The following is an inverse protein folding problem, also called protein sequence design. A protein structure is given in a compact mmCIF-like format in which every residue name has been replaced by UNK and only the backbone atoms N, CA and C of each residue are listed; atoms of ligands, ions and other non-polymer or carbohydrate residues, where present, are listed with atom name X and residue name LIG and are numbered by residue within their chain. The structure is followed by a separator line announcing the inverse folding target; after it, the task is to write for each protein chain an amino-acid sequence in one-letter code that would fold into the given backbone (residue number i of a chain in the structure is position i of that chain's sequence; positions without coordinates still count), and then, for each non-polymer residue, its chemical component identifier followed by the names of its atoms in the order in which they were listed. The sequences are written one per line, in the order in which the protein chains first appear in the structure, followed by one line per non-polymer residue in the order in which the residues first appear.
data_IF_443016764168
#
_entry.id   IF_443016764168
#
_cell.length_a   1.000
_cell.length_b   1.000
_cell.length_c   1.000
_cell.angle_alpha   90.00
_cell.angle_beta   90.00
_cell.angle_gamma   90.00
#
_symmetry.space_group_name_H-M   'P 1'
#
loop_
_entity.id
_entity.type
_entity.pdbx_description
1 polymer ?
#
# COMPACT_ATOMS: atom_id res chain seq x y z
N UNK A 1 18.44 1.77 -15.79
CA UNK A 1 17.69 0.93 -14.96
C UNK A 1 17.33 1.28 -13.76
N UNK A 2 17.58 1.62 -13.25
CA UNK A 2 16.72 1.66 -11.62
C UNK A 2 15.46 2.25 -11.68
N UNK A 3 15.27 3.64 -12.00
CA UNK A 3 14.34 4.16 -12.66
C UNK A 3 13.16 2.72 -13.42
N UNK A 4 13.57 2.20 -13.81
CA UNK A 4 12.46 0.97 -14.87
C UNK A 4 11.72 0.13 -13.26
N UNK A 5 13.28 -0.84 -12.56
CA UNK A 5 12.71 -1.30 -11.72
C UNK A 5 12.04 -1.06 -10.47
N UNK A 6 11.98 0.63 -10.15
CA UNK A 6 11.32 1.44 -9.40
C UNK A 6 9.94 1.24 -10.12
N UNK A 7 9.58 1.83 -11.41
CA UNK A 7 8.25 1.91 -11.93
C UNK A 7 7.94 0.75 -11.50
N UNK A 8 8.42 -0.45 -12.07
CA UNK A 8 7.47 -2.02 -11.51
C UNK A 8 6.91 -2.30 -9.86
N UNK A 9 8.25 -1.62 -9.50
CA UNK A 9 7.51 -1.71 -7.72
C UNK A 9 6.65 -0.90 -7.51
N UNK A 10 6.41 -0.05 -8.12
CA UNK A 10 5.89 1.31 -8.28
C UNK A 10 4.07 0.83 -8.57
N UNK A 11 4.22 0.07 -9.62
CA UNK A 11 3.26 -0.27 -10.49
C UNK A 11 2.18 -1.41 -9.56
N UNK A 12 3.28 -2.47 -9.07
CA UNK A 12 2.87 -3.78 -8.40
C UNK A 12 2.08 -2.95 -6.87
N UNK A 13 2.68 -2.08 -6.02
CA UNK A 13 2.32 -1.88 -4.61
C UNK A 13 1.03 -0.88 -4.69
N UNK A 14 0.84 0.07 -6.23
CA UNK A 14 -0.61 0.77 -6.33
C UNK A 14 -1.77 -0.41 -6.89
N UNK A 15 -1.08 -0.93 -7.68
CA UNK A 15 -1.92 -2.50 -8.30
C UNK A 15 -2.50 -2.84 -6.88
N UNK A 16 -1.97 -3.33 -5.94
CA UNK A 16 -2.18 -4.23 -5.27
C UNK A 16 -2.87 -3.55 -3.82
N UNK A 17 -2.55 -2.61 -3.71
CA UNK A 17 -2.81 -1.44 -2.99
C UNK A 17 -4.38 -1.09 -3.21
N UNK A 18 -4.84 -0.33 -4.79
CA UNK A 18 -6.22 -0.32 -5.05
C UNK A 18 -6.89 -1.94 -5.16
N UNK A 19 -6.12 -2.91 -5.53
CA UNK A 19 -7.12 -4.12 -5.64
C UNK A 19 -8.07 -4.53 -4.09
N UNK A 20 -7.28 -4.33 -3.21
CA UNK A 20 -7.50 -4.82 -1.75
C UNK A 20 -8.06 -3.54 -1.62
N UNK A 21 -8.07 -2.07 -1.78
CA UNK A 21 -9.70 -1.09 -1.81
C UNK A 21 -11.04 -1.26 -2.51
N UNK A 22 -10.49 -1.88 -3.53
CA UNK A 22 -11.69 -1.93 -4.67
C UNK A 22 -12.33 -3.46 -4.46
N UNK A 23 -11.80 -4.16 -3.32
CA UNK A 23 -12.64 -5.87 -3.33
C UNK A 23 -13.47 -5.57 -1.74
N UNK A 24 -12.97 -4.79 -0.99
CA UNK A 24 -13.85 -4.63 0.17
C UNK A 24 -13.25 -3.50 1.33
N UNK A 25 -13.82 -2.08 0.69
CA UNK A 25 -13.53 -0.96 1.16
C UNK A 25 -13.59 -1.00 2.64
N UNK A 26 -15.14 -1.69 3.19
CA UNK A 26 -16.07 -2.05 4.54
C UNK A 26 -15.05 -2.61 5.58
N UNK A 27 -14.31 -3.28 4.66
CA UNK A 27 -13.69 -4.26 5.45
C UNK A 27 -11.85 -3.11 5.98
N UNK A 28 -11.84 -3.17 7.44
CA UNK A 28 -11.02 -2.26 7.86
C UNK A 28 -9.64 -2.57 7.65
N UNK A 29 -9.29 -3.92 7.70
CA UNK A 29 -7.97 -4.49 7.22
C UNK A 29 -8.16 -4.37 5.98
N UNK A 30 -8.38 -5.12 5.05
CA UNK A 30 -8.36 -4.82 3.53
C UNK A 30 -7.52 -2.71 3.28
N UNK A 31 -8.66 -2.18 3.88
CA UNK A 31 -8.49 -0.88 3.98
C UNK A 31 -7.43 -0.06 4.09
N UNK A 32 -7.12 -0.74 5.30
CA UNK A 32 -5.18 -0.25 6.24
C UNK A 32 -4.77 -0.38 5.03
N UNK A 33 -4.24 -1.73 4.85
CA UNK A 33 -3.39 -2.59 4.34
C UNK A 33 -3.50 -2.02 2.97
N UNK A 34 -4.49 -2.03 2.26
CA UNK A 34 -4.77 -1.23 0.68
C UNK A 34 -3.47 0.04 0.78
N UNK A 35 -4.44 1.29 1.66
CA UNK A 35 -3.67 2.40 2.06
C UNK A 35 -2.15 2.77 1.95
N UNK A 36 -1.94 1.67 2.87
CA UNK A 36 -0.39 0.92 3.28
C UNK A 36 0.33 1.23 1.91
N UNK A 37 0.04 -0.18 1.46
CA UNK A 37 0.88 -0.26 -0.19
C UNK A 37 -0.05 0.79 -0.93
N UNK A 38 -0.67 1.82 -1.31
CA UNK A 38 -0.71 2.95 -1.65
C UNK A 38 0.24 4.10 -1.18
N UNK A 39 0.77 4.26 -0.30
CA UNK A 39 1.29 5.77 0.34
C UNK A 39 2.42 5.26 0.21
N UNK A 40 2.88 3.61 0.25
CA UNK A 40 4.28 3.36 -0.27
C UNK A 40 4.89 3.34 -1.72
N UNK A 41 3.64 3.17 -2.37
CA UNK A 41 3.80 3.33 -3.64
C UNK A 41 4.06 5.15 -4.41
N UNK A 42 3.63 6.00 -3.42
CA UNK A 42 3.57 7.51 -3.63
C UNK A 42 5.16 7.95 -2.97
N UNK A 43 5.29 6.96 -2.14
CA UNK A 43 6.75 7.48 -1.91
C UNK A 43 7.55 7.28 -2.36
N UNK A 44 7.32 5.82 -3.60
CA UNK A 44 8.63 5.95 -4.55
C UNK A 44 8.73 6.37 -5.75
N UNK A 45 7.17 6.88 -5.92
CA UNK A 45 6.69 8.05 -6.88
C UNK A 45 7.71 9.05 -6.36
N UNK A 46 7.52 9.73 -5.52
CA UNK A 46 8.15 10.50 -4.83
C UNK A 46 9.59 11.17 -4.87
N UNK A 47 10.04 9.74 -4.37
CA UNK A 47 11.97 9.37 -4.61
C UNK A 47 12.25 9.47 -6.38
N UNK A 48 11.54 8.74 -6.78
CA UNK A 48 11.89 8.78 -8.31
C UNK A 48 11.71 10.31 -8.79
N UNK A 49 10.81 11.31 -8.69
CA UNK A 49 10.36 12.80 -9.25
C UNK A 49 11.34 13.44 -8.58
N UNK A 50 11.73 13.30 -7.13
CA UNK A 50 13.23 13.83 -6.13
C UNK A 50 14.09 13.83 -7.12
N UNK A 51 14.66 13.19 -7.63
CA UNK A 51 15.61 12.54 -8.31
C UNK A 51 15.93 13.73 -9.97
N UNK A 52 14.85 13.85 -10.17
CA UNK A 52 14.93 14.42 -11.37
C UNK A 52 14.39 15.73 -11.36
N UNK A 53 14.05 16.59 -10.47
CA UNK A 53 13.07 17.86 -10.41
C UNK A 53 13.99 18.53 -9.71
N UNK A 54 13.74 20.11 -10.58
CA UNK A 54 15.46 20.90 -9.92
C UNK A 54 15.09 21.57 -8.79
N UNK A 55 16.17 21.80 -8.07
CA UNK A 55 16.67 22.09 -6.95
C UNK A 55 15.17 22.91 -5.47
N UNK A 56 14.24 23.59 -6.28
CA UNK A 56 13.79 24.44 -5.47
C UNK A 56 11.99 23.23 -5.04
N UNK A 57 11.80 22.45 -6.02
CA UNK A 57 10.88 21.37 -6.10
C UNK A 57 11.95 20.17 -5.10
N UNK A 58 13.07 19.83 -5.22
CA UNK A 58 13.54 18.73 -5.14
C UNK A 58 13.36 18.22 -3.03
N UNK A 59 13.41 19.60 -2.15
CA UNK A 59 13.00 19.64 -0.87
C UNK A 59 11.61 19.13 -0.31
N UNK A 60 10.39 19.66 -1.68
CA UNK A 60 8.89 19.29 -1.14
C UNK A 60 9.07 17.43 -1.71
N UNK A 61 9.98 17.02 -2.33
CA UNK A 61 9.46 15.87 -2.70
C UNK A 61 10.56 14.90 -2.09
N UNK A 62 11.70 14.96 -1.37
CA UNK A 62 12.11 14.55 -0.27
C UNK A 62 11.86 14.76 1.01
N UNK A 63 10.44 15.91 1.37
CA UNK A 63 9.51 15.37 2.43
C UNK A 63 8.23 14.48 2.11
N UNK A 64 7.82 14.59 1.24
CA UNK A 64 6.90 13.90 0.90
C UNK A 64 7.26 12.49 0.95
N UNK A 65 8.27 12.38 0.61
CA UNK A 65 8.94 10.68 0.37
C UNK A 65 9.07 10.52 1.93
N UNK A 66 9.55 10.94 3.12
CA UNK A 66 10.06 10.89 4.46
C UNK A 66 8.57 10.72 4.72
N UNK A 67 7.69 11.72 4.83
CA UNK A 67 6.31 11.05 4.96
C UNK A 67 5.75 10.05 5.03
N UNK A 68 5.71 9.36 3.80
CA UNK A 68 4.90 8.70 3.04
C UNK A 68 5.18 7.03 2.81
N UNK A 69 6.96 7.38 3.56
CA UNK A 69 7.81 5.81 4.32
C UNK A 69 7.16 5.66 5.46
N UNK A 70 7.39 6.66 5.98
CA UNK A 70 6.47 5.80 7.35
C UNK A 70 5.40 5.84 7.86
N UNK A 71 3.89 5.89 6.90
CA UNK A 71 3.09 6.05 6.38
C UNK A 71 2.49 4.13 6.67
N UNK A 72 2.91 3.59 5.73
CA UNK A 72 2.68 2.33 5.56
C UNK A 72 3.01 1.66 6.45
N UNK A 73 4.29 2.37 7.57
CA UNK A 73 3.89 1.16 8.91
C UNK A 73 3.13 1.31 10.00
N UNK A 74 2.97 2.49 9.71
CA UNK A 74 1.64 2.93 10.66
C UNK A 74 0.11 2.25 10.25
N UNK A 75 -0.06 2.60 9.14
CA UNK A 75 -1.22 1.61 8.72
C UNK A 75 -1.00 0.45 8.88
N UNK A 76 -0.05 -0.72 8.70
CA UNK A 76 0.18 -1.85 8.92
C UNK A 76 0.14 -2.50 10.26
N UNK A 77 0.56 -1.83 11.73
CA UNK A 77 0.52 -1.79 12.77
C UNK A 77 -1.17 -2.38 12.57
N UNK A 78 -1.71 -1.43 12.75
CA UNK A 78 -3.50 -1.33 12.65
C UNK A 78 -4.45 -2.21 11.79
N UNK A 79 -3.26 -2.76 10.72
CA UNK A 79 -3.66 -3.95 9.66
C UNK A 79 -3.73 -5.72 10.89
N UNK A 80 -2.23 -5.43 10.87
CA UNK A 80 -2.33 -6.55 11.88
C UNK A 80 -2.69 -6.77 12.93
N UNK A 81 -2.78 -5.50 14.22
CA UNK A 81 -4.12 -5.56 15.11
C UNK A 81 -5.79 -6.12 14.77
N UNK A 82 -5.99 -6.39 13.35
CA UNK A 82 -6.76 -6.85 12.98
C UNK A 82 -7.21 -8.43 13.04
N UNK A 83 -5.53 -8.69 12.65
CA UNK A 83 -5.33 -10.08 12.20
C UNK A 83 -5.83 -11.23 13.46
N UNK A 84 -5.46 -10.35 15.13
CA UNK A 84 -5.78 -11.45 15.95
C UNK A 84 -7.05 -11.94 16.68
N UNK A 85 -6.75 -12.80 17.09
CA UNK A 85 -8.11 -13.76 17.75
C UNK A 85 -9.30 -12.78 18.44
N UNK A 86 -10.52 -13.02 18.01
CA UNK A 86 -11.41 -12.25 19.04
C UNK A 86 -11.58 -13.07 20.50
N UNK A 87 -11.32 -14.24 20.64
CA UNK A 87 -11.51 -14.76 21.93
C UNK A 87 -9.79 -14.26 22.39
N UNK A 88 -9.77 -13.85 23.53
CA UNK A 88 -8.59 -13.36 24.13
C UNK A 88 -8.11 -14.76 25.02
N UNK A 89 -6.81 -15.23 24.55
CA UNK A 89 -5.98 -15.95 25.54
C UNK A 89 -5.97 -15.26 27.15
N UNK A 90 -6.05 -15.67 28.49
CA UNK A 90 -6.55 -14.90 29.48
C UNK A 90 -4.97 -13.64 29.64
N UNK A 91 -3.76 -13.94 29.10
CA UNK A 91 -3.13 -13.18 28.98
C UNK A 91 -2.83 -11.76 28.05
N UNK A 92 -4.08 -11.89 26.84
CA UNK A 92 -3.60 -10.81 25.78
C UNK A 92 -4.84 -9.59 25.77
N UNK A 93 -4.20 -8.51 25.57
CA UNK A 93 -5.39 -7.52 25.84
C UNK A 93 -6.61 -7.76 24.43
N UNK A 94 -8.00 -7.74 24.34
CA UNK A 94 -8.47 -8.26 23.41
C UNK A 94 -8.91 -7.26 22.49
N UNK A 95 -8.20 -7.76 21.55
CA UNK A 95 -8.54 -7.00 19.74
C UNK A 95 -9.56 -5.56 19.57
N UNK A 96 -10.74 -6.01 20.03
CA UNK A 96 -11.52 -4.54 20.18
C UNK A 96 -10.51 -3.28 20.70
N UNK A 97 -10.07 -3.99 21.64
CA UNK A 97 -9.56 -2.58 22.69
C UNK A 97 -8.16 -1.93 21.46
N UNK A 98 -7.49 -2.65 21.78
CA UNK A 98 -6.30 -2.48 21.12
C UNK A 98 -6.60 -1.35 19.62
N UNK A 99 -7.51 -2.28 19.01
CA UNK A 99 -7.55 -1.30 17.43
C UNK A 99 -8.70 -0.13 17.56
N UNK A 100 -9.44 0.03 19.40
CA UNK A 100 -9.59 1.22 19.49
C UNK A 100 -8.68 2.15 19.93
N UNK A 101 -7.93 2.06 20.48
CA UNK A 101 -6.53 2.19 21.06
C UNK A 101 -6.05 3.06 19.94
N UNK A 102 -5.82 2.01 18.83
CA UNK A 102 -4.61 2.69 18.00
C UNK A 102 -5.87 3.44 16.58
N UNK A 103 -7.09 3.48 16.30
CA UNK A 103 -7.77 4.31 16.05
C UNK A 103 -7.61 5.68 16.59
N UNK A 104 -7.61 5.71 17.88
CA UNK A 104 -8.72 6.60 18.65
C UNK A 104 -6.81 7.74 19.05
N UNK A 105 -5.44 6.71 19.18
CA UNK A 105 -4.59 7.27 19.47
C UNK A 105 -3.33 7.06 18.80
N UNK A 106 -3.08 5.89 18.46
CA UNK A 106 -1.56 5.75 17.80
C UNK A 106 -1.72 6.53 16.51
N UNK A 107 -3.03 5.90 15.80
CA UNK A 107 -2.61 6.22 13.98
C UNK A 107 -3.08 7.58 13.84
N UNK A 108 -3.86 8.55 14.29
CA UNK A 108 -4.35 10.33 14.12
C UNK A 108 -2.93 10.62 14.92
N UNK A 109 -2.42 10.30 16.13
CA UNK A 109 -1.06 10.81 16.83
C UNK A 109 -0.07 10.98 15.92
N UNK A 110 0.17 9.40 15.23
CA UNK A 110 1.10 9.15 14.53
C UNK A 110 1.14 9.37 13.07
N UNK A 111 -0.02 9.85 12.65
CA UNK A 111 0.14 10.80 10.96
C UNK A 111 0.02 12.10 11.19
N UNK A 112 -0.73 12.51 12.67
CA UNK A 112 -0.20 14.29 12.85
C UNK A 112 0.92 14.28 13.18
N UNK A 113 1.76 13.79 13.38
CA UNK A 113 3.34 13.65 14.25
C UNK A 113 3.92 13.64 12.75
N UNK A 114 3.76 13.09 12.28
CA UNK A 114 4.43 12.50 10.55
C UNK A 114 4.12 13.60 10.16
N UNK A 115 3.26 13.98 9.53
CA UNK A 115 2.71 15.38 8.79
C UNK A 115 3.40 16.82 9.35
N UNK A 116 3.59 17.13 10.51
CA UNK A 116 4.05 18.11 11.34
C UNK A 116 5.52 17.52 10.89
N UNK A 117 6.27 16.61 10.95
CA UNK A 117 7.58 16.55 10.99
C UNK A 117 8.13 17.22 9.54
N UNK A 118 6.91 16.45 8.52
CA UNK A 118 7.16 16.79 6.93
C UNK A 118 6.83 18.40 6.00
N UNK A 119 5.88 19.03 7.54
CA UNK A 119 6.00 20.47 7.03
C UNK A 119 7.21 21.08 7.37
N UNK A 120 7.95 20.33 8.30
CA UNK A 120 9.18 21.28 8.88
C UNK A 120 8.54 22.20 10.17
N UNK A 121 7.73 21.55 10.95
CA UNK A 121 7.34 22.91 11.92
C UNK A 121 7.78 21.26 13.40
N UNK A 122 7.71 20.37 13.02
CA UNK A 122 9.22 19.78 14.28
C UNK A 122 10.40 19.82 13.45
N UNK A 123 11.26 20.95 14.72
CA UNK A 123 12.67 21.10 14.70
C UNK A 123 13.25 19.87 15.17
N UNK A 124 14.28 19.46 14.73
CA UNK A 124 15.40 18.09 15.07
C UNK A 124 14.74 16.86 14.74
N UNK A 125 14.91 16.91 13.54
CA UNK A 125 13.94 15.57 11.69
C UNK A 125 15.53 15.48 11.25
N UNK A 126 16.50 16.01 11.17
CA UNK A 126 17.48 15.72 10.80
C UNK A 126 17.80 13.93 11.55
N UNK A 127 18.42 12.98 10.36
CA UNK A 127 19.30 11.57 10.96
C UNK A 127 20.38 11.86 12.18
N UNK A 128 20.03 11.62 13.25
CA UNK A 128 20.99 11.72 14.27
C UNK A 128 20.19 12.34 15.87
N UNK A 129 19.16 13.48 15.49
CA UNK A 129 18.51 14.22 16.59
C UNK A 129 17.56 13.59 16.85
N UNK A 130 16.98 14.01 18.24
CA UNK A 130 16.49 13.50 19.41
C UNK A 130 14.77 13.37 18.28
N UNK A 131 14.61 14.46 17.83
CA UNK A 131 12.90 14.00 17.51
C UNK A 131 13.04 12.84 16.04
N UNK A 132 13.97 13.30 15.43
CA UNK A 132 14.04 11.86 14.62
C UNK A 132 13.90 10.70 15.50
N UNK A 133 14.54 10.23 16.43
CA UNK A 133 14.45 8.92 17.35
C UNK A 133 13.42 8.94 17.83
N UNK A 134 12.72 9.86 17.97
CA UNK A 134 10.83 9.93 18.52
C UNK A 134 10.32 9.26 17.65
N UNK A 135 10.59 9.57 15.92
CA UNK A 135 9.88 9.56 14.89
C UNK A 135 9.48 8.11 14.42
N UNK A 136 11.29 7.76 14.47
CA UNK A 136 11.53 6.17 14.58
C UNK A 136 11.01 5.44 15.45
N UNK A 137 10.98 5.88 16.97
CA UNK A 137 10.62 5.22 17.76
C UNK A 137 9.39 5.06 17.69
N UNK A 138 8.20 5.88 17.28
CA UNK A 138 6.88 5.73 17.12
C UNK A 138 6.41 5.19 16.10
N UNK A 139 6.96 4.51 15.26
CA UNK A 139 7.02 3.95 13.63
C UNK A 139 7.33 2.17 14.70
N UNK A 140 8.50 2.28 14.98
CA UNK A 140 9.15 0.76 15.23
C UNK A 140 8.39 0.26 16.32
N UNK A 141 8.23 0.99 17.58
CA UNK A 141 7.90 -0.24 18.72
C UNK A 141 6.58 -0.28 18.39
N UNK A 142 5.55 0.21 17.55
CA UNK A 142 3.70 -0.39 17.73
C UNK A 142 4.27 -2.21 16.50
N UNK A 143 5.32 -1.56 15.76
CA UNK A 143 5.93 -2.62 14.58
C UNK A 143 6.31 -3.87 15.33
N UNK A 144 6.96 -3.22 16.28
CA UNK A 144 7.97 -4.55 16.99
C UNK A 144 7.07 -5.57 18.28
N UNK A 145 6.14 -4.35 18.88
CA UNK A 145 4.41 -5.13 20.17
C UNK A 145 3.89 -5.56 18.81
N UNK A 146 3.19 -5.18 17.28
CA UNK A 146 2.38 -6.32 16.39
C UNK A 146 3.30 -7.69 16.26
N UNK A 147 4.71 -7.49 16.11
CA UNK A 147 5.40 -8.76 15.64
C UNK A 147 5.22 -9.76 16.87
N UNK A 148 5.39 -8.98 17.95
CA UNK A 148 5.51 -9.69 19.31
C UNK A 148 4.24 -10.57 19.97
N UNK A 149 3.00 -9.69 19.59
CA UNK A 149 1.42 -10.51 19.32
C UNK A 149 1.36 -11.40 18.59
N UNK A 150 1.53 -10.98 17.38
CA UNK A 150 1.40 -12.10 16.01
C UNK A 150 2.52 -13.24 16.52
N UNK A 151 3.52 -13.38 17.04
CA UNK A 151 4.22 -14.63 17.46
C UNK A 151 3.83 -15.48 18.53
N UNK A 152 3.15 -14.52 19.87
CA UNK A 152 2.07 -15.16 20.72
C UNK A 152 0.95 -15.85 20.37
N UNK A 153 0.55 -14.88 19.56
CA UNK A 153 -0.99 -16.01 19.18
C UNK A 153 -0.73 -16.31 17.94
N UNK A 154 0.47 -16.71 16.90
CA UNK A 154 0.04 -18.18 16.37
C UNK A 154 -0.10 -19.19 16.00
N UNK A 155 -0.61 -19.43 17.14
CA UNK A 155 -0.76 -21.35 17.44
C UNK A 155 -2.56 -20.85 17.12
N UNK A 156 -2.86 -19.74 17.91
CA UNK A 156 -4.51 -19.30 18.01
C UNK A 156 -4.91 -19.25 16.87
N UNK A 157 -4.33 -18.51 15.85
CA UNK A 157 -4.48 -17.68 14.87
C UNK A 157 -4.90 -18.70 13.20
N UNK A 158 -5.86 -19.00 12.92
CA UNK A 158 -6.01 -19.90 12.03
C UNK A 158 -6.54 -19.25 10.72
N UNK A 159 -6.16 -19.27 9.56
CA UNK A 159 -5.08 -20.52 8.91
C UNK A 159 -3.86 -20.01 9.49
N UNK A 160 -3.06 -21.24 9.85
CA UNK A 160 -1.69 -20.90 10.41
C UNK A 160 -0.63 -20.40 9.47
N UNK A 161 -0.57 -20.57 8.05
CA UNK A 161 0.05 -19.95 7.15
C UNK A 161 0.26 -19.09 6.25
N UNK A 162 -1.26 -18.15 6.79
CA UNK A 162 -1.32 -16.66 6.29
C UNK A 162 -0.69 -15.98 7.49
N UNK A 163 -0.82 -16.49 9.21
CA UNK A 163 -0.21 -15.90 10.47
C UNK A 163 1.45 -15.97 9.78
N UNK A 164 2.23 -17.39 9.71
CA UNK A 164 3.67 -17.62 9.53
C UNK A 164 4.08 -15.97 8.11
N UNK A 165 3.25 -16.35 7.08
CA UNK A 165 3.71 -14.90 5.67
C UNK A 165 3.86 -13.83 6.92
N UNK A 166 2.77 -13.42 7.56
CA UNK A 166 2.38 -11.94 7.65
C UNK A 166 3.26 -12.11 9.21
N UNK A 167 3.93 -12.74 9.76
CA UNK A 167 4.99 -12.52 10.84
C UNK A 167 6.13 -12.34 10.42
N UNK A 168 6.54 -12.95 9.07
CA UNK A 168 7.83 -12.88 8.59
C UNK A 168 7.92 -11.63 7.93
N UNK A 169 7.29 -11.46 6.64
CA UNK A 169 7.02 -10.02 6.51
C UNK A 169 6.73 -8.91 7.34
N UNK A 170 6.28 -9.21 8.33
CA UNK A 170 6.43 -7.86 9.52
C UNK A 170 8.06 -7.78 9.80
N UNK A 171 8.22 -9.09 10.24
CA UNK A 171 10.09 -8.99 10.85
C UNK A 171 10.58 -8.11 9.81
N UNK A 172 10.73 -8.95 8.49
CA UNK A 172 11.73 -8.31 7.38
C UNK A 172 11.20 -6.51 7.07
N UNK A 173 9.83 -6.20 7.32
CA UNK A 173 9.33 -5.49 6.87
C UNK A 173 9.93 -4.15 7.98
N UNK A 174 10.30 -4.36 9.53
CA UNK A 174 10.18 -3.96 10.42
C UNK A 174 11.49 -3.84 10.64
N UNK A 175 13.12 -4.72 10.08
CA UNK A 175 14.03 -4.87 9.73
C UNK A 175 14.63 -3.45 8.26
N UNK A 176 13.51 -3.66 7.56
CA UNK A 176 13.70 -2.49 6.28
C UNK A 176 13.44 -1.10 6.64
N UNK A 177 12.60 -1.10 7.37
CA UNK A 177 12.11 -0.19 8.27
C UNK A 177 13.45 0.63 8.93
N UNK A 178 13.69 0.06 9.93
CA UNK A 178 14.85 0.08 10.70
C UNK A 178 16.28 0.39 10.28
N UNK A 179 16.63 -0.31 8.97
CA UNK A 179 17.62 0.25 8.28
C UNK A 179 17.64 1.59 7.28
N UNK A 180 16.43 1.69 6.83
CA UNK A 180 16.19 3.05 6.02
C UNK A 180 16.03 4.15 7.55
N UNK A 181 15.83 4.06 8.66
CA UNK A 181 15.87 4.99 9.77
C UNK A 181 17.12 4.95 10.05
N UNK A 182 18.02 4.05 10.26
CA UNK A 182 19.24 3.86 10.91
C UNK A 182 20.30 3.75 10.00
N UNK A 183 21.06 5.06 8.87
CA UNK A 183 21.67 4.34 7.93
C UNK A 183 23.03 3.79 8.08
N UNK A 184 23.35 2.23 8.76
CA UNK A 184 24.11 1.81 9.14
C UNK A 184 25.52 1.21 7.82
N UNK A 185 25.39 2.11 6.76
CA UNK A 185 25.92 2.00 5.54
C UNK A 185 25.76 0.83 4.65
N UNK A 186 25.00 -0.70 5.29
CA UNK A 186 24.82 -1.68 5.18
C UNK A 186 24.82 -2.02 3.59
N UNK A 187 23.09 -1.10 3.34
CA UNK A 187 22.79 -1.40 1.96
C UNK A 187 22.47 -0.13 1.40
N UNK A 188 22.63 0.25 -0.02
CA UNK A 188 22.13 1.64 -0.34
C UNK A 188 20.58 1.74 -0.15
N UNK A 189 19.81 3.73 -0.08
CA UNK A 189 18.85 3.41 0.36
C UNK A 189 17.83 3.04 -0.42
N UNK A 190 18.62 2.92 -1.90
CA UNK A 190 17.06 2.40 -2.87
C UNK A 190 16.62 0.96 -2.94
N UNK A 191 18.02 -0.07 -2.70
CA UNK A 191 17.66 -1.31 -2.04
C UNK A 191 17.14 -1.47 -1.21
N UNK A 192 17.07 -0.84 -0.12
CA UNK A 192 16.18 -0.68 1.45
C UNK A 192 14.44 -0.03 0.91
N UNK A 193 14.88 0.68 0.00
CA UNK A 193 13.16 1.03 -0.51
C UNK A 193 12.92 -0.26 -1.03
N UNK A 194 13.44 -0.98 -2.08
CA UNK A 194 12.42 -1.61 -2.95
C UNK A 194 12.41 -3.29 -2.23
N UNK A 195 13.44 -3.55 -1.24
CA UNK A 195 13.30 -4.41 -0.12
C UNK A 195 12.06 -4.56 0.50
N UNK A 196 11.83 -3.24 1.00
CA UNK A 196 10.54 -2.75 2.08
C UNK A 196 9.00 -3.31 0.79
N UNK A 197 9.33 -2.94 -0.18
CA UNK A 197 8.20 -2.87 -1.40
C UNK A 197 7.66 -4.35 -1.72
N UNK A 198 8.63 -5.59 -1.60
CA UNK A 198 8.44 -6.42 -1.37
C UNK A 198 8.26 -7.22 -0.17
N UNK A 199 8.30 -6.82 1.27
CA UNK A 199 7.61 -7.26 2.13
C UNK A 199 6.30 -6.65 2.53
N UNK A 200 5.75 -5.54 2.01
CA UNK A 200 5.05 -5.16 1.84
C UNK A 200 4.08 -5.71 0.64
N UNK A 201 4.63 -5.37 -0.30
CA UNK A 201 3.49 -6.51 -1.47
C UNK A 201 3.16 -8.33 -1.03
N UNK A 202 4.05 -8.90 -0.33
CA UNK A 202 3.91 -9.89 0.69
C UNK A 202 3.11 -10.21 1.72
N UNK A 203 3.21 -9.45 2.70
CA UNK A 203 1.79 -8.59 3.10
C UNK A 203 0.70 -8.70 2.99
N UNK A 204 0.51 -7.87 1.94
CA UNK A 204 -0.51 -7.10 0.90
C UNK A 204 -1.03 -8.73 0.83
N UNK A 205 -0.68 -9.52 0.12
CA UNK A 205 -1.06 -10.62 -0.30
C UNK A 205 -1.36 -11.75 0.47
N UNK A 206 -0.19 -11.88 1.63
CA UNK A 206 -0.93 -12.15 3.11
C UNK A 206 -2.40 -12.08 3.57
N UNK A 207 -2.49 -10.74 3.70
CA UNK A 207 -4.46 -10.09 4.09
C UNK A 207 -5.03 -10.65 2.69
N UNK A 208 -4.75 -10.50 1.37
CA UNK A 208 -5.60 -10.95 0.72
C UNK A 208 -6.20 -12.53 0.57
N UNK A 209 -5.04 -12.87 1.03
CA UNK A 209 -5.25 -14.94 1.23
C UNK A 209 -6.03 -14.54 2.33
N UNK A 210 -5.64 -14.23 3.89
CA UNK A 210 -6.31 -14.27 4.82
C UNK A 210 -8.06 -14.07 4.23
N UNK A 211 -8.34 -13.12 3.61
CA UNK A 211 -9.82 -12.76 3.63
C UNK A 211 -10.41 -13.60 2.62
N UNK A 212 -9.72 -13.84 1.74
CA UNK A 212 -10.31 -15.23 0.89
C UNK A 212 -10.61 -16.59 1.60
N UNK A 213 -9.78 -16.89 2.46
CA UNK A 213 -9.89 -17.53 3.28
C UNK A 213 -11.52 -17.25 4.37
N UNK A 214 -11.84 -16.93 4.98
CA UNK A 214 -12.81 -15.98 5.50
C UNK A 214 -14.33 -16.10 4.81
N UNK A 215 -13.99 -15.67 3.15
CA UNK A 215 -15.20 -15.64 2.24
C UNK A 215 -15.14 -17.02 1.44
N UNK A 216 -14.17 -17.72 1.53
CA UNK A 216 -14.19 -19.10 0.97
C UNK A 216 -14.17 -18.84 -0.44
N UNK A 217 -13.62 -18.01 -1.04
CA UNK A 217 -13.42 -17.88 -2.40
C UNK A 217 -11.81 -18.29 -3.06
N UNK A 218 -12.12 -18.52 -4.21
CA UNK A 218 -10.69 -18.70 -4.89
C UNK A 218 -9.92 -17.81 -5.47
N UNK A 219 -9.26 -16.72 -4.52
CA UNK A 219 -8.50 -15.43 -4.60
C UNK A 219 -7.68 -15.67 -5.83
N UNK A 220 -7.02 -16.80 -6.23
CA UNK A 220 -5.91 -16.68 -7.06
C UNK A 220 -6.18 -16.26 -8.24
N UNK A 221 -7.35 -16.90 -9.18
CA UNK A 221 -7.51 -16.58 -10.42
C UNK A 221 -8.15 -14.75 -10.42
N UNK A 222 -8.71 -14.74 -9.77
CA UNK A 222 -9.34 -13.12 -9.77
C UNK A 222 -8.36 -11.98 -9.45
N UNK A 223 -7.25 -12.62 -8.88
CA UNK A 223 -6.46 -11.78 -8.60
C UNK A 223 -5.16 -12.04 -10.00
N UNK A 224 -5.19 -12.85 -10.17
CA UNK A 224 -4.44 -13.17 -11.58
C UNK A 224 -5.27 -12.45 -12.71
N UNK A 225 -6.12 -12.39 -12.94
CA UNK A 225 -6.83 -11.91 -13.73
C UNK A 225 -7.25 -10.23 -13.79
N UNK A 226 -7.37 -9.47 -12.71
CA UNK A 226 -6.85 -8.51 -12.26
C UNK A 226 -5.55 -7.64 -12.38
N UNK A 227 -4.31 -8.92 -12.05
CA UNK A 227 -3.22 -8.29 -12.15
C UNK A 227 -2.91 -8.36 -13.84
N UNK A 228 -3.21 -9.44 -14.67
CA UNK A 228 -3.07 -9.71 -16.05
C UNK A 228 -3.38 -8.12 -16.78
N UNK A 229 -4.78 -7.95 -16.02
CA UNK A 229 -5.38 -6.74 -16.79
C UNK A 229 -4.70 -5.40 -16.71
N UNK A 230 -4.74 -5.08 -15.29
CA UNK A 230 -3.49 -3.70 -15.28
C UNK A 230 -1.97 -3.82 -15.98
N UNK A 231 -1.51 -4.95 -15.61
CA UNK A 231 -0.38 -5.29 -16.12
C UNK A 231 -0.06 -4.86 -17.83
N UNK A 232 -0.94 -5.54 -18.69
CA UNK A 232 -1.23 -5.71 -19.68
C UNK A 232 -1.56 -3.93 -20.10
N UNK A 233 -2.77 -3.25 -19.40
CA UNK A 233 -2.83 -1.62 -19.26
C UNK A 233 -1.44 -1.07 -19.30
N UNK A 234 -1.02 -1.46 -18.05
CA UNK A 234 0.14 -0.43 -17.94
C UNK A 234 1.47 -0.61 -18.75
N UNK A 235 1.62 -1.75 -18.62
CA UNK A 235 2.76 -1.95 -20.49
C UNK A 235 2.19 -1.30 -21.79
N UNK A 236 1.18 -1.22 -21.92
CA UNK A 236 0.65 -1.01 -23.22
C UNK A 236 0.66 0.95 -23.25
N UNK A 237 0.29 1.66 -21.99
CA UNK A 237 0.61 2.65 -22.03
C UNK A 237 1.61 3.42 -20.90
N UNK A 238 2.16 2.66 -20.45
CA UNK A 238 3.23 3.52 -19.71
C UNK A 238 4.67 2.81 -20.29
N UNK A 239 4.57 1.39 -21.28
CA UNK A 239 5.95 1.26 -21.76
C UNK A 239 6.16 1.74 -23.08
N UNK A 240 5.09 2.80 -24.12
CA UNK A 240 5.46 3.76 -24.79
C UNK A 240 6.53 4.67 -24.10
N UNK A 241 5.61 5.34 -23.13
CA UNK A 241 6.53 6.55 -22.43
C UNK A 241 7.75 6.09 -21.66
N UNK A 242 7.87 4.62 -21.49
CA UNK A 242 9.45 4.16 -20.65
C UNK A 242 10.44 4.10 -22.11
N UNK A 243 9.82 3.74 -23.28
CA UNK A 243 10.94 3.58 -24.58
C UNK A 243 11.65 5.13 -24.81
N UNK A 244 10.72 5.60 -24.74
CA UNK A 244 10.66 7.60 -25.06
C UNK A 244 12.15 8.01 -24.01
N UNK A 245 11.70 7.50 -23.12
CA UNK A 245 12.85 7.83 -21.71
C UNK A 245 13.71 6.83 -22.11
N UNK A 246 14.15 5.59 -22.45
CA UNK A 246 15.22 4.75 -22.44
C UNK A 246 15.49 5.50 -23.87
N UNK A 247 15.25 5.83 -25.25
CA UNK A 247 15.41 6.56 -26.12
C UNK A 247 16.48 7.53 -26.23
N UNK A 248 16.91 8.37 -24.80
CA UNK A 248 17.21 9.28 -24.71
C UNK A 248 16.52 10.75 -23.83
N UNK A 249 15.37 10.15 -23.38
CA UNK A 249 14.71 11.61 -22.26
C UNK A 249 14.88 11.07 -21.12
N UNK A 250 15.89 10.54 -20.40
CA UNK A 250 16.09 9.76 -19.33
C UNK A 250 16.74 11.13 -18.53
N UNK A 251 15.94 11.77 -17.22
CA UNK A 251 15.93 12.79 -16.35
C UNK A 251 15.42 13.59 -16.64
N UNK A 252 14.43 13.86 -17.52
CA UNK A 252 13.51 14.52 -17.61
C UNK A 252 12.04 14.87 -16.75
N UNK A 253 12.08 15.26 -15.62
CA UNK A 253 11.07 15.46 -14.86
C UNK A 253 9.68 14.88 -15.51
N UNK A 254 9.14 15.58 -16.47
CA UNK A 254 8.04 15.57 -16.84
C UNK A 254 7.74 14.17 -17.64
N UNK A 255 8.67 13.66 -18.39
CA UNK A 255 8.70 12.63 -18.61
C UNK A 255 8.63 11.05 -17.66
N UNK A 256 9.20 11.31 -16.61
CA UNK A 256 9.16 10.27 -15.41
C UNK A 256 7.67 10.42 -14.44
N UNK A 257 7.34 11.60 -14.61
CA UNK A 257 5.76 12.12 -13.92
C UNK A 257 4.95 11.20 -14.70
N UNK A 258 5.02 11.43 -16.37
CA UNK A 258 3.80 11.52 -17.64
C UNK A 258 4.02 9.39 -16.58
N UNK A 259 4.90 8.84 -17.13
CA UNK A 259 5.34 7.13 -17.05
C UNK A 259 4.29 6.67 -15.77
N UNK A 260 5.00 7.72 -14.43
CA UNK A 260 4.31 7.50 -13.22
C UNK A 260 2.63 7.33 -13.16
N UNK A 261 2.25 8.19 -13.87
CA UNK A 261 0.64 8.87 -14.09
C UNK A 261 0.11 7.85 -14.91
N UNK A 262 0.98 7.68 -16.38
CA UNK A 262 0.00 6.63 -17.28
C UNK A 262 -0.34 5.36 -16.46
N UNK A 263 0.97 4.80 -15.92
CA UNK A 263 0.86 3.66 -15.15
C UNK A 263 0.18 3.77 -14.11
N UNK A 264 -0.41 4.77 -13.21
CA UNK A 264 -1.29 4.36 -11.85
C UNK A 264 -2.59 4.82 -12.33
N UNK A 265 -2.92 5.33 -13.56
CA UNK A 265 -4.04 5.58 -14.30
C UNK A 265 -4.72 4.60 -14.66
N UNK A 266 -3.83 3.89 -15.93
CA UNK A 266 -4.23 2.42 -16.32
C UNK A 266 -4.34 1.27 -15.21
N UNK A 267 -3.57 1.15 -13.88
CA UNK A 267 -3.97 0.38 -13.02
C UNK A 267 -5.70 0.81 -12.30
N UNK A 268 -5.53 2.17 -12.22
CA UNK A 268 -6.73 2.47 -11.42
C UNK A 268 -7.59 1.92 -11.98
N UNK A 269 -8.12 2.41 -13.23
CA UNK A 269 -9.05 2.56 -14.45
C UNK A 269 -9.29 0.71 -14.50
N UNK A 270 -8.44 0.11 -13.97
CA UNK A 270 -8.36 -1.67 -14.32
C UNK A 270 -9.17 -1.79 -12.84
N UNK A 271 -8.42 -1.29 -11.92
CA UNK A 271 -8.61 -1.71 -10.25
C UNK A 271 -10.79 -1.42 -10.13
N UNK A 272 -11.23 -0.49 -10.61
CA UNK A 272 -12.11 0.49 -10.11
C UNK A 272 -13.25 0.33 -11.55
N UNK A 273 -12.42 -0.75 -12.93
CA UNK A 273 -13.57 -0.59 -14.11
C UNK A 273 -14.85 -1.77 -13.48
N UNK A 274 -14.16 -2.71 -12.77
CA UNK A 274 -15.68 -3.51 -12.66
C UNK A 274 -16.70 -2.50 -11.59
N UNK A 275 -16.13 -2.19 -10.39
CA UNK A 275 -17.21 -0.96 -9.40
C UNK A 275 -17.86 -0.13 -10.22
N UNK A 276 -17.50 0.61 -11.39
CA UNK A 276 -17.74 1.61 -12.14
C UNK A 276 -18.71 1.19 -12.97
N UNK A 277 -19.06 -0.61 -13.49
CA UNK A 277 -19.89 -0.91 -14.39
C UNK A 277 -20.95 -1.21 -13.43
N UNK A 278 -20.89 -1.89 -12.39
CA UNK A 278 -21.74 -2.02 -11.19
C UNK A 278 -22.68 -0.61 -11.12
N UNK A 279 -21.80 0.18 -10.62
CA UNK A 279 -22.56 1.84 -10.40
C UNK A 279 -23.25 2.41 -12.03
N UNK A 280 -22.52 1.96 -12.86
CA UNK A 280 -23.62 2.64 -13.96
C UNK A 280 -24.33 1.43 -14.40
N UNK A 281 -24.44 -0.30 -14.43
CA UNK A 281 -25.60 -1.11 -14.35
C UNK A 281 -26.82 -0.56 -13.28
N UNK A 282 -26.35 0.02 -12.05
CA UNK A 282 -27.32 0.36 -11.15
C UNK A 282 -27.86 1.48 -11.85
N UNK A 283 -27.75 2.10 -12.16
CA UNK A 283 -28.83 3.48 -12.99
C UNK A 283 -29.96 2.72 -13.32
N UNK A 284 -31.28 2.67 -13.94
CA UNK A 284 -31.75 2.20 -14.33
C UNK A 284 -31.59 2.95 -16.12
N UNK A 285 -31.11 1.92 -16.75
CA UNK A 285 -30.91 2.37 -17.94
C UNK A 285 -32.59 2.49 -18.41
N UNK A 286 -33.22 3.67 -18.58
CA UNK A 286 -34.86 3.99 -18.91
C UNK A 286 -35.50 2.87 -19.71
N UNK A 287 -35.41 1.64 -19.41
CA UNK A 287 -36.39 1.40 -20.35
C UNK A 287 -37.47 2.27 -21.43
N UNK A 288 -36.92 2.52 -22.72
CA UNK A 288 -38.11 2.87 -23.50
C UNK A 288 -38.63 2.32 -23.48
N UNK A 289 -39.86 2.56 -23.15
CA UNK A 289 -41.62 1.91 -23.43
C UNK A 289 -41.68 1.82 -24.90
N UNK A 290 -41.17 0.69 -25.37
CA UNK A 290 -41.59 0.39 -26.92
C UNK A 290 -41.45 -1.44 -27.07
N UNK A 291 -42.04 -2.09 -26.84
CA UNK A 291 -43.32 -2.43 -27.75
C UNK A 291 -43.58 -2.91 -28.80
N UNK A 292 -43.23 -3.85 -28.79
CA UNK A 292 -43.96 -5.25 -30.14
C UNK A 292 -43.94 -6.67 -28.91
N UNK A 293 -45.40 -6.77 -28.44
CA UNK A 293 -45.88 -8.56 -28.48
C UNK A 293 -45.91 -9.01 -29.51
N UNK A 294 -45.61 -9.80 -30.66
CA UNK A 294 -46.76 -10.45 -31.61
C UNK A 294 -47.82 -10.68 -31.16
N UNK A 295 -49.28 -10.13 -31.43
CA UNK A 295 -50.42 -10.65 -31.47
C UNK A 295 -50.71 -11.46 -32.52
N UNK A 296 -50.82 -13.25 -31.80
CA UNK A 296 -51.44 -13.98 -32.56
C UNK A 296 -52.72 -13.59 -32.85
N UNK A 297 -52.92 -13.95 -34.43
CA UNK A 297 -54.50 -13.82 -35.47
C UNK A 297 -54.75 -15.25 -35.71
N UNK A 298 -55.54 -15.61 -35.51
CA UNK A 298 -56.51 -17.04 -36.12
C UNK A 298 -55.44 -18.21 -36.09
#
# INVERSE_FOLDING_TARGET
MMLFLASIVFGGAWWLGLYLLARDVRKPILRRAGLGLAAYALAVAAGLLRDVVPSPQQALFARLQTFLVFVPALLWTGATLLLLPESPEPSLVGRERLDRLWRLGLGPLGLGTLALAAGGALPGTAPGEPAYLLLAALVLLPLGGCLALLLRARRAIRPGGVVGLASVATLFFALGMALLLFPLGLLAQEWALLAIGLDLALLGLAVAAWDAFEEGEVLRRDMLRSLLGAAGAALLFGGQVALVIAAGAAGQAPMVALLLATIAAAIAAHAFGRGAQRLLARRPFARGPGGCRPRPHS
#
